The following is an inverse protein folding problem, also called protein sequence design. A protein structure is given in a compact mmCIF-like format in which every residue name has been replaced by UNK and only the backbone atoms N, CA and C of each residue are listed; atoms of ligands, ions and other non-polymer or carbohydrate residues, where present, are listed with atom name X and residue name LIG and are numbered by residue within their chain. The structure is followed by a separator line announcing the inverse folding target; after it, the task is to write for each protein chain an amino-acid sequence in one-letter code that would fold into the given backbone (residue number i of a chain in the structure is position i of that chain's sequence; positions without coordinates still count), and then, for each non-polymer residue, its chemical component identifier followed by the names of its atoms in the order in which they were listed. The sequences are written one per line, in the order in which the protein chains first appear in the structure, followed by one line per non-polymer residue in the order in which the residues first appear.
data_IF_260252254523
#
_entry.id   IF_260252254523
#
_cell.length_a   1.000
_cell.length_b   1.000
_cell.length_c   1.000
_cell.angle_alpha   90.00
_cell.angle_beta   90.00
_cell.angle_gamma   90.00
#
_symmetry.space_group_name_H-M   'P 1'
#
loop_
_entity.id
_entity.type
_entity.pdbx_description
1 polymer ?
#
# COMPACT_ATOMS: atom_id res chain seq x y z
N UNK A 1 -20.07 -10.79 21.53
CA UNK A 1 -19.47 -9.72 21.69
C UNK A 1 -20.05 -8.16 21.02
N UNK A 2 -19.78 -7.18 21.65
CA UNK A 2 -20.47 -5.98 21.33
C UNK A 2 -19.69 -5.73 20.21
N UNK A 3 -19.42 -5.42 18.60
CA UNK A 3 -19.21 -5.07 17.39
C UNK A 3 -18.18 -3.56 17.76
N UNK A 4 -16.99 -3.77 18.19
CA UNK A 4 -16.19 -2.15 18.02
C UNK A 4 -16.79 -1.75 17.34
N UNK A 5 -17.32 -0.46 18.41
CA UNK A 5 -17.69 0.78 17.15
C UNK A 5 -15.93 1.46 16.94
N UNK A 6 -16.04 1.81 15.43
CA UNK A 6 -14.76 2.20 14.75
C UNK A 6 -14.57 3.92 14.92
N UNK A 7 -13.67 4.38 15.12
CA UNK A 7 -12.63 5.72 15.67
C UNK A 7 -13.27 6.56 14.21
N UNK A 8 -12.90 6.09 12.98
CA UNK A 8 -13.03 5.79 11.57
C UNK A 8 -12.75 4.88 11.04
N UNK A 9 -12.83 5.42 9.24
CA UNK A 9 -13.36 4.25 8.33
C UNK A 9 -12.35 4.67 6.60
N UNK A 10 -11.93 4.39 5.97
CA UNK A 10 -11.52 4.37 4.90
C UNK A 10 -12.28 3.65 3.74
N UNK A 11 -12.67 4.82 2.66
CA UNK A 11 -13.05 3.87 1.59
C UNK A 11 -12.18 2.98 0.62
N UNK A 12 -12.35 1.45 0.58
CA UNK A 12 -11.51 0.39 0.02
C UNK A 12 -11.96 -0.09 -1.11
N UNK A 13 -11.27 -0.62 -2.15
CA UNK A 13 -11.39 -1.28 -3.65
C UNK A 13 -10.89 -2.67 -2.90
N UNK A 14 -11.61 -4.00 -2.32
CA UNK A 14 -10.51 -4.92 -1.86
C UNK A 14 -10.46 -5.42 -3.65
N UNK A 15 -10.73 -5.12 -4.63
CA UNK A 15 -10.15 -5.73 -5.93
C UNK A 15 -8.52 -5.16 -6.21
N UNK A 16 -8.36 -3.52 -5.42
CA UNK A 16 -6.86 -3.07 -5.98
C UNK A 16 -6.04 -3.59 -4.81
N UNK A 17 -4.87 -4.68 -4.87
CA UNK A 17 -4.15 -5.11 -3.80
C UNK A 17 -3.34 -4.02 -2.82
N UNK A 18 -3.20 -2.73 -4.08
CA UNK A 18 -2.28 -1.72 -3.03
C UNK A 18 -2.88 -1.16 -2.35
N UNK A 19 -4.50 -1.22 -2.60
CA UNK A 19 -5.32 -0.18 -1.29
C UNK A 19 -5.13 -1.24 -0.58
N UNK A 20 -5.49 -2.74 -0.37
CA UNK A 20 -5.52 -3.87 0.52
C UNK A 20 -4.16 -3.96 1.25
N UNK A 21 -2.93 -4.05 0.78
CA UNK A 21 -1.68 -3.34 1.65
C UNK A 21 -1.83 -2.11 2.19
N UNK A 22 -2.46 -0.81 1.46
CA UNK A 22 -2.00 0.12 2.00
C UNK A 22 -3.09 0.36 3.77
N UNK A 23 -4.24 -0.15 3.32
CA UNK A 23 -5.00 -0.90 4.96
C UNK A 23 -4.20 -0.99 5.72
N UNK A 24 -3.33 -2.09 5.68
CA UNK A 24 -2.75 -2.48 6.53
C UNK A 24 -1.07 -2.18 7.28
N UNK A 25 -0.65 -1.23 5.97
CA UNK A 25 0.28 -0.05 6.40
C UNK A 25 -0.42 1.04 7.38
N UNK A 26 -1.68 1.43 7.00
CA UNK A 26 -2.43 2.44 8.02
C UNK A 26 -2.63 1.88 9.58
N UNK A 27 -3.10 0.58 9.74
CA UNK A 27 -3.04 0.24 10.89
C UNK A 27 -1.89 0.03 11.41
N UNK A 28 -1.01 -0.11 11.01
CA UNK A 28 0.99 -0.37 11.40
C UNK A 28 1.10 0.98 12.05
N UNK A 29 0.86 2.06 11.06
CA UNK A 29 1.26 3.51 11.51
C UNK A 29 0.20 3.65 12.66
N UNK A 30 -1.19 3.34 12.61
CA UNK A 30 -2.29 3.77 13.93
C UNK A 30 -1.63 3.49 14.79
N UNK A 31 -1.57 1.94 15.44
CA UNK A 31 -0.98 1.51 16.39
C UNK A 31 0.29 2.17 16.80
N UNK A 32 1.42 2.87 15.98
CA UNK A 32 2.50 3.06 16.36
C UNK A 32 2.59 4.57 16.69
N UNK A 33 1.43 5.30 16.20
CA UNK A 33 0.65 6.69 16.68
C UNK A 33 -0.47 6.22 17.79
N UNK A 34 -1.00 5.31 18.16
CA UNK A 34 -1.68 5.54 19.47
C UNK A 34 -1.65 4.16 20.38
N UNK A 35 -1.06 3.13 20.06
CA UNK A 35 -0.51 2.00 20.40
C UNK A 35 -2.35 1.18 21.04
N UNK A 36 -2.23 -0.02 20.69
CA UNK A 36 -3.57 -0.89 20.82
C UNK A 36 -4.35 -0.61 19.86
N UNK A 37 -4.17 -0.03 18.32
CA UNK A 37 -5.16 0.51 17.09
C UNK A 37 -5.33 -1.01 16.49
N UNK A 38 -6.98 -0.85 16.28
CA UNK A 38 -7.51 -2.05 15.74
C UNK A 38 -7.64 -1.67 14.59
N UNK A 39 -7.97 -2.61 13.33
CA UNK A 39 -8.68 -2.86 12.68
C UNK A 39 -9.06 -3.96 12.07
N UNK A 40 -9.92 -3.50 10.73
CA UNK A 40 -11.26 -4.38 10.48
C UNK A 40 -11.73 -4.09 9.26
N UNK A 41 -12.26 -4.64 7.98
CA UNK A 41 -13.02 -4.53 6.84
C UNK A 41 -14.13 -4.92 7.55
N UNK A 42 -14.88 -3.84 6.36
CA UNK A 42 -16.58 -3.72 7.16
C UNK A 42 -16.82 -5.63 6.13
N UNK A 43 -18.24 -5.86 6.97
CA UNK A 43 -18.64 -7.09 5.91
C UNK A 43 -18.97 -7.26 4.51
N UNK A 44 -19.12 -6.21 3.94
CA UNK A 44 -19.04 -5.37 2.45
C UNK A 44 -17.79 -5.88 1.47
N UNK A 45 -16.68 -5.48 2.42
CA UNK A 45 -15.18 -5.11 1.88
C UNK A 45 -14.90 -4.32 1.54
N UNK A 46 -15.88 -3.28 1.63
CA UNK A 46 -15.83 -1.84 0.74
C UNK A 46 -15.28 -0.58 1.55
N UNK A 47 -15.13 -0.66 3.20
CA UNK A 47 -14.43 -0.05 4.13
C UNK A 47 -13.55 -0.38 5.00
N UNK A 48 -12.38 -0.22 5.33
CA UNK A 48 -11.43 -0.58 6.41
C UNK A 48 -12.18 0.19 7.55
N UNK A 49 -12.38 -0.35 8.89
CA UNK A 49 -12.37 0.34 9.66
C UNK A 49 -11.48 0.34 10.69
N UNK A 50 -10.97 1.42 11.95
CA UNK A 50 -9.70 1.41 12.83
C UNK A 50 -10.58 1.88 14.38
N UNK A 51 -10.42 1.18 14.65
CA UNK A 51 -10.35 2.09 16.51
C UNK A 51 -9.32 1.86 17.12
N UNK A 52 -9.07 2.94 17.87
CA UNK A 52 -8.17 4.02 18.19
C UNK A 52 -8.67 4.99 19.24
N UNK A 53 -9.63 4.84 20.01
CA UNK A 53 -10.28 5.89 20.90
C UNK A 53 -10.89 6.93 20.19
N UNK A 54 -10.45 8.12 20.52
CA UNK A 54 -10.95 9.17 20.22
C UNK A 54 -10.36 10.26 18.99
N UNK A 55 -9.07 9.48 18.64
CA UNK A 55 -8.74 9.80 17.07
C UNK A 55 -9.32 9.45 16.30
N UNK A 56 -8.52 10.52 14.80
CA UNK A 56 -9.69 10.76 14.00
C UNK A 56 -8.83 10.53 12.41
N UNK A 57 -9.69 10.15 11.80
CA UNK A 57 -8.56 9.83 10.48
C UNK A 57 -7.62 11.34 9.80
N UNK A 58 -8.29 12.74 10.65
CA UNK A 58 -7.84 13.86 9.86
C UNK A 58 -6.03 14.05 10.94
N UNK A 59 -6.22 13.50 12.11
CA UNK A 59 -5.19 13.25 13.24
C UNK A 59 -4.39 12.29 12.06
N UNK A 60 -4.80 11.23 11.75
CA UNK A 60 -3.54 9.75 11.22
C UNK A 60 -3.02 10.83 10.07
N UNK A 61 -3.73 11.63 9.33
CA UNK A 61 -3.37 11.95 7.80
C UNK A 61 -2.50 13.14 8.10
N UNK A 62 -2.62 13.93 9.55
CA UNK A 62 -1.76 15.52 9.53
C UNK A 62 -0.38 14.38 9.81
N UNK A 63 -0.32 13.56 11.10
CA UNK A 63 0.84 12.67 11.51
C UNK A 63 1.44 11.86 9.99
N UNK A 64 0.88 11.36 9.48
CA UNK A 64 2.03 10.52 8.22
C UNK A 64 2.35 12.03 7.25
N UNK A 65 2.11 12.63 6.89
CA UNK A 65 2.36 13.76 6.35
C UNK A 65 3.43 14.74 6.87
N UNK A 66 3.19 14.62 7.98
CA UNK A 66 4.71 15.33 9.07
C UNK A 66 5.28 14.44 9.56
N UNK A 67 5.47 12.90 9.02
CA UNK A 67 6.24 12.26 9.57
C UNK A 67 7.78 12.39 9.38
N UNK A 68 8.77 12.26 9.87
CA UNK A 68 10.35 11.89 9.41
C UNK A 68 10.49 11.39 8.66
N UNK A 69 11.22 11.34 7.83
CA UNK A 69 11.53 9.85 6.61
C UNK A 69 12.73 10.23 6.57
N UNK A 70 13.51 8.70 6.44
CA UNK A 70 14.88 9.08 6.74
C UNK A 70 15.69 7.91 5.98
N UNK A 71 16.38 8.28 4.53
CA UNK A 71 17.16 7.63 4.08
C UNK A 71 18.44 7.10 4.21
N UNK A 72 18.09 5.53 4.86
CA UNK A 72 18.98 4.80 5.78
C UNK A 72 20.27 4.66 5.20
N UNK A 73 20.29 4.18 3.55
CA UNK A 73 21.62 4.00 2.80
C UNK A 73 21.78 5.23 2.03
N UNK A 74 22.37 6.06 2.67
CA UNK A 74 22.67 7.45 1.56
C UNK A 74 23.25 7.29 0.06
N UNK A 75 24.21 6.56 -0.32
CA UNK A 75 24.78 5.57 -0.76
C UNK A 75 24.58 4.82 -1.69
N UNK A 76 23.10 4.07 -1.33
CA UNK A 76 21.80 3.44 -2.54
C UNK A 76 20.61 4.73 -2.57
N UNK A 77 20.70 5.44 -3.84
CA UNK A 77 19.99 6.55 -3.85
C UNK A 77 19.13 5.75 -4.83
N UNK A 78 18.82 4.23 -4.78
CA UNK A 78 17.85 3.33 -5.72
C UNK A 78 16.99 2.82 -4.81
N UNK A 79 17.44 2.08 -3.83
CA UNK A 79 16.98 0.79 -3.16
C UNK A 79 17.37 0.97 -1.75
N UNK A 80 17.53 2.14 -1.20
CA UNK A 80 17.75 1.95 0.57
C UNK A 80 16.66 1.84 1.15
N UNK A 81 16.82 1.00 2.19
CA UNK A 81 15.47 1.25 3.50
C UNK A 81 15.08 2.61 3.59
N UNK A 82 13.71 2.70 4.22
CA UNK A 82 13.02 3.41 4.58
C UNK A 82 12.91 4.18 6.28
N UNK A 83 13.44 4.85 6.63
CA UNK A 83 12.86 4.52 8.21
C UNK A 83 12.00 6.19 8.37
N UNK A 84 11.01 5.04 9.16
CA UNK A 84 9.68 6.51 9.49
C UNK A 84 9.74 6.49 10.88
N UNK A 85 9.54 7.73 10.86
CA UNK A 85 10.15 8.28 12.94
C UNK A 85 9.04 8.93 13.33
N UNK A 86 9.43 9.87 13.83
CA UNK A 86 8.28 11.01 15.06
C UNK A 86 7.49 11.69 13.72
N UNK A 87 5.95 11.21 14.35
CA UNK A 87 5.35 11.42 15.65
C UNK A 87 5.36 9.78 16.17
N UNK A 88 5.50 8.92 15.27
CA UNK A 88 4.89 7.54 14.90
C UNK A 88 6.55 6.68 15.37
N UNK A 89 6.14 5.79 16.78
CA UNK A 89 7.16 4.58 17.10
C UNK A 89 8.18 4.18 16.05
N UNK A 90 9.39 4.29 15.90
CA UNK A 90 10.22 4.21 14.47
C UNK A 90 10.05 2.74 14.35
N UNK A 91 9.77 2.80 12.97
CA UNK A 91 9.84 1.72 11.62
C UNK A 91 10.33 1.97 10.80
N UNK A 92 11.53 0.76 10.73
CA UNK A 92 12.33 0.76 9.48
C UNK A 92 11.32 -0.73 8.62
N UNK A 93 11.53 0.25 6.86
CA UNK A 93 11.03 -0.33 6.19
C UNK A 93 11.79 -0.94 4.94
N UNK A 94 11.98 -2.44 5.00
CA UNK A 94 13.26 -2.87 4.37
C UNK A 94 13.18 -4.28 3.53
N UNK A 95 11.54 -4.79 3.57
CA UNK A 95 11.51 -6.17 3.30
C UNK A 95 11.68 -6.31 1.97
N UNK A 96 12.69 -5.30 1.47
CA UNK A 96 13.22 -5.99 -0.65
C UNK A 96 14.52 -6.00 -0.59
N UNK A 97 15.19 -5.48 1.32
CA UNK A 97 16.84 -5.67 0.92
C UNK A 97 17.04 -7.27 1.04
N UNK A 98 16.70 -7.82 2.19
CA UNK A 98 17.32 -9.09 2.29
C UNK A 98 15.71 -10.23 1.99
N UNK A 99 15.72 -11.45 1.83
CA UNK A 99 14.20 -11.95 1.18
C UNK A 99 14.11 -13.47 2.35
N UNK A 100 14.60 -12.78 3.42
CA UNK A 100 14.22 -13.19 4.92
C UNK A 100 12.70 -13.34 4.91
N UNK A 101 12.25 -12.39 4.58
CA UNK A 101 10.54 -12.14 4.56
C UNK A 101 9.74 -12.52 3.54
N UNK A 102 10.51 -13.08 2.63
CA UNK A 102 9.64 -13.52 1.40
C UNK A 102 9.05 -12.93 0.66
N UNK A 103 9.12 -11.28 1.07
CA UNK A 103 8.63 -10.25 0.12
C UNK A 103 9.74 -9.67 -0.67
N UNK A 104 10.59 -9.78 -1.03
CA UNK A 104 11.68 -9.42 -2.16
C UNK A 104 10.73 -9.32 -3.38
N UNK A 105 9.99 -10.42 -3.95
CA UNK A 105 9.82 -10.58 -5.35
C UNK A 105 8.18 -9.69 -5.34
N UNK A 106 7.94 -9.19 -4.05
CA UNK A 106 6.66 -8.10 -4.30
C UNK A 106 7.18 -6.78 -4.83
N UNK A 107 8.70 -6.08 -4.81
CA UNK A 107 9.12 -5.12 -5.30
C UNK A 107 8.99 -4.71 -6.48
N UNK A 108 8.88 -3.72 -6.89
CA UNK A 108 7.71 -3.05 -8.50
C UNK A 108 8.65 -2.14 -9.10
N UNK A 109 10.15 -1.32 -8.02
CA UNK A 109 10.75 -0.88 -8.83
C UNK A 109 12.03 -1.28 -8.80
N UNK A 110 12.89 -0.50 -9.90
CA UNK A 110 14.04 -1.37 -10.44
C UNK A 110 14.35 -0.13 -11.42
N UNK A 111 16.32 -0.31 -11.39
CA UNK A 111 16.94 0.89 -12.11
C UNK A 111 16.86 2.41 -11.39
N UNK A 112 16.57 3.51 -12.07
CA UNK A 112 16.90 4.91 -11.99
C UNK A 112 15.69 5.00 -10.83
N UNK A 113 14.48 4.37 -10.78
CA UNK A 113 13.48 4.79 -9.77
C UNK A 113 14.32 4.55 -8.11
N UNK A 114 14.01 5.80 -7.94
CA UNK A 114 14.77 6.52 -6.44
C UNK A 114 13.59 6.10 -5.33
N UNK A 115 13.78 5.02 -4.74
CA UNK A 115 12.57 4.43 -3.68
C UNK A 115 12.06 5.34 -2.68
N UNK A 116 13.40 6.02 -1.88
CA UNK A 116 13.18 6.99 -1.02
C UNK A 116 12.16 8.05 -1.55
N UNK A 117 13.34 8.81 -2.55
CA UNK A 117 12.40 10.05 -3.07
C UNK A 117 11.03 9.69 -3.65
N UNK A 118 10.44 8.57 -3.90
CA UNK A 118 9.33 8.15 -4.39
C UNK A 118 8.19 8.49 -3.05
N UNK A 119 8.45 7.69 -1.80
CA UNK A 119 8.52 7.62 -0.90
C UNK A 119 7.80 9.28 -0.18
N UNK A 120 8.86 9.97 -0.27
CA UNK A 120 9.01 11.34 0.27
C UNK A 120 7.79 12.32 -0.70
N UNK A 121 7.94 11.86 -2.06
CA UNK A 121 6.99 12.52 -3.06
C UNK A 121 5.51 12.03 -2.39
N UNK A 122 5.40 11.53 -2.47
CA UNK A 122 4.04 10.43 -2.43
C UNK A 122 3.49 11.37 -0.47
N UNK A 123 4.29 11.21 0.20
CA UNK A 123 4.18 11.79 1.49
C UNK A 123 3.95 13.27 1.56
N UNK A 124 4.55 13.98 0.96
CA UNK A 124 4.55 15.39 0.59
C UNK A 124 2.90 15.86 -0.29
N UNK A 125 2.46 14.77 -1.12
CA UNK A 125 1.47 15.02 -1.45
C UNK A 125 0.17 14.86 -0.51
N UNK A 126 0.10 13.83 0.19
CA UNK A 126 -0.56 13.95 1.23
C UNK A 126 -0.96 14.67 1.84
N UNK A 127 -0.07 16.07 2.05
CA UNK A 127 -0.31 16.69 2.49
C UNK A 127 -1.47 18.14 2.43
N UNK A 128 -2.18 17.85 1.27
CA UNK A 128 -2.87 18.30 0.72
C UNK A 128 -4.64 18.11 1.41
N UNK A 129 -5.14 19.23 2.05
CA UNK A 129 -6.33 19.24 2.85
C UNK A 129 -7.60 17.78 1.81
N UNK A 130 -7.53 17.69 1.00
CA UNK A 130 -8.26 16.62 0.09
C UNK A 130 -8.35 15.59 0.67
N UNK A 131 -6.95 15.20 1.21
CA UNK A 131 -6.66 14.02 1.91
C UNK A 131 -7.30 13.34 3.22
N UNK A 132 -8.14 14.69 4.27
CA UNK A 132 -8.54 14.43 5.23
C UNK A 132 -9.91 14.01 5.31
N UNK A 133 -10.53 12.98 4.67
CA UNK A 133 -11.78 12.38 4.28
C UNK A 133 -11.26 10.58 4.58
N UNK A 134 -12.32 9.85 4.47
CA UNK A 134 -12.18 8.72 3.95
C UNK A 134 -12.04 8.24 2.75
N UNK A 135 -12.07 8.88 1.76
CA UNK A 135 -11.55 8.37 0.56
C UNK A 135 -9.91 8.77 0.07
N UNK A 136 -9.18 8.43 1.04
CA UNK A 136 -7.96 9.10 0.69
C UNK A 136 -7.13 8.50 -0.30
N UNK A 137 -8.01 6.87 -0.16
CA UNK A 137 -7.22 5.77 -1.21
C UNK A 137 -7.79 5.94 -2.49
N UNK A 138 -8.75 6.83 -3.13
CA UNK A 138 -9.36 6.95 -4.12
C UNK A 138 -9.15 8.60 -4.32
N UNK A 139 -7.92 8.80 -3.54
CA UNK A 139 -7.80 10.35 -4.44
C UNK A 139 -6.70 10.63 -5.10
N UNK A 140 -6.61 10.31 -6.25
CA UNK A 140 -5.87 10.61 -7.52
C UNK A 140 -5.17 12.45 -7.84
N UNK A 141 -3.92 12.10 -8.02
CA UNK A 141 -3.39 13.46 -8.43
C UNK A 141 -2.07 13.64 -9.99
N UNK A 142 -1.36 14.28 -9.69
CA UNK A 142 0.08 14.44 -10.47
C UNK A 142 0.63 14.94 -9.31
N UNK A 143 1.29 14.06 -8.70
CA UNK A 143 2.38 14.13 -7.69
C UNK A 143 4.34 14.41 -8.35
N UNK A 144 4.46 15.98 -7.66
CA UNK A 144 5.83 16.24 -8.24
C UNK A 144 7.37 16.15 -6.84
N UNK A 145 8.29 15.98 -7.45
CA UNK A 145 9.26 16.25 -6.09
C UNK A 145 9.13 17.65 -5.36
N UNK A 146 9.23 17.13 -3.96
CA UNK A 146 9.62 18.00 -3.15
C UNK A 146 10.43 18.78 -3.02
N UNK A 147 11.13 18.52 -3.65
CA UNK A 147 12.88 19.45 -4.02
C UNK A 147 12.63 20.47 -5.37
N UNK A 148 11.67 19.80 -6.34
CA UNK A 148 11.48 20.27 -7.34
C UNK A 148 10.31 20.36 -7.77
N UNK A 149 9.18 21.48 -7.51
CA UNK A 149 8.50 21.57 -7.81
C UNK A 149 7.28 21.29 -8.97
N UNK A 150 8.38 21.61 -10.11
CA UNK A 150 8.01 21.21 -11.81
C UNK A 150 8.71 20.65 -12.21
N UNK A 151 9.29 19.45 -11.41
CA UNK A 151 9.26 18.09 -12.20
C UNK A 151 8.74 17.11 -11.91
N UNK A 152 7.60 16.55 -12.34
CA UNK A 152 6.68 15.56 -11.83
C UNK A 152 7.62 14.00 -11.39
N UNK A 153 7.12 13.42 -10.26
CA UNK A 153 7.78 12.23 -9.74
C UNK A 153 6.58 11.11 -10.15
N UNK A 154 7.01 10.13 -10.68
CA UNK A 154 6.13 8.59 -10.97
C UNK A 154 6.20 7.88 -9.68
N UNK A 155 5.22 7.19 -9.48
CA UNK A 155 4.70 6.29 -8.34
C UNK A 155 5.30 5.53 -8.58
N UNK A 156 5.32 3.95 -7.50
CA UNK A 156 5.93 2.68 -7.29
C UNK A 156 5.27 1.97 -7.98
N UNK A 157 3.68 1.98 -8.59
CA UNK A 157 3.13 1.31 -9.24
C UNK A 157 2.20 0.06 -8.51
N UNK A 158 2.33 0.13 -7.15
CA UNK A 158 1.41 -0.43 -6.65
C UNK A 158 -0.04 -0.49 -6.50
N UNK A 159 -0.91 0.60 -6.94
CA UNK A 159 -1.97 0.86 -7.54
C UNK A 159 -2.34 0.14 -8.94
N UNK A 160 -3.05 -0.91 -8.61
CA UNK A 160 -3.14 -1.88 -9.63
C UNK A 160 -4.59 -0.72 -11.05
N UNK A 161 -5.27 0.69 -10.55
CA UNK A 161 -5.70 1.52 -11.81
C UNK A 161 -4.55 1.79 -12.28
N UNK A 162 -3.22 1.36 -12.34
CA UNK A 162 -1.78 2.25 -13.04
C UNK A 162 -1.76 0.54 -14.11
N UNK A 163 -1.88 -0.86 -13.73
CA UNK A 163 -1.27 -1.76 -14.02
C UNK A 163 -1.87 -1.77 -15.69
N UNK A 164 -2.90 -1.36 -16.46
CA UNK A 164 -3.41 -1.55 -17.94
C UNK A 164 -2.91 -0.39 -18.53
N UNK A 165 -2.36 0.57 -17.85
CA UNK A 165 -1.15 1.71 -19.03
C UNK A 165 -0.09 1.67 -18.40
N UNK A 166 0.65 0.77 -17.49
CA UNK A 166 1.92 0.52 -17.24
C UNK A 166 2.63 0.19 -18.67
N UNK A 167 2.28 -0.44 -19.18
CA UNK A 167 3.35 -1.50 -20.76
C UNK A 167 3.12 -0.61 -22.20
N UNK A 168 3.85 0.35 -22.62
CA UNK A 168 4.01 1.67 -23.65
C UNK A 168 3.34 0.62 -24.44
N UNK A 169 3.30 -0.69 -24.99
CA UNK A 169 2.75 -1.72 -26.31
C UNK A 169 1.30 -1.59 -25.50
N UNK A 170 0.93 -1.38 -24.64
CA UNK A 170 -0.55 -1.75 -24.04
C UNK A 170 -1.49 -0.12 -24.40
N UNK A 171 -0.51 0.74 -24.79
CA UNK A 171 -1.45 2.26 -24.57
C UNK A 171 -0.74 2.52 -26.22
N UNK A 172 -0.29 2.31 -27.16
CA UNK A 172 0.08 2.60 -28.31
C UNK A 172 0.92 3.55 -28.54
N UNK A 173 1.64 4.40 -27.31
CA UNK A 173 2.31 5.78 -27.29
C UNK A 173 2.99 5.37 -26.00
N UNK A 174 4.15 5.89 -25.86
CA UNK A 174 5.23 6.54 -24.69
C UNK A 174 4.45 7.69 -23.74
N UNK A 175 3.76 8.00 -22.96
CA UNK A 175 3.15 8.81 -21.96
C UNK A 175 3.94 9.91 -21.97
N UNK A 176 5.49 9.22 -21.72
CA UNK A 176 6.39 10.78 -21.28
C UNK A 176 6.53 11.29 -22.72
N UNK A 177 6.75 10.77 -24.06
CA UNK A 177 7.43 11.01 -25.45
C UNK A 177 6.08 12.31 -25.72
N UNK A 178 4.51 11.63 -24.97
CA UNK A 178 3.45 12.84 -25.41
C UNK A 178 3.03 13.65 -24.44
N UNK A 179 3.94 13.89 -23.38
CA UNK A 179 3.93 15.21 -22.29
C UNK A 179 2.91 15.06 -21.40
N UNK A 180 1.38 13.97 -21.08
CA UNK A 180 0.66 13.60 -20.46
C UNK A 180 0.84 13.06 -18.74
N UNK A 181 0.37 14.22 -18.27
CA UNK A 181 0.63 13.70 -16.88
C UNK A 181 -0.20 12.50 -16.24
N UNK A 182 0.71 11.54 -15.95
CA UNK A 182 -0.03 10.13 -15.44
C UNK A 182 -0.61 10.26 -13.85
N UNK A 183 -1.89 10.41 -13.56
CA UNK A 183 -2.32 10.49 -12.42
C UNK A 183 -1.73 9.27 -10.93
N UNK A 184 -1.01 9.75 -10.07
CA UNK A 184 -0.93 8.73 -9.00
C UNK A 184 -1.95 8.81 -7.87
N UNK A 185 -1.91 8.09 -6.98
CA UNK A 185 -2.77 7.68 -5.34
C UNK A 185 -2.01 7.63 -4.55
N UNK A 186 -1.32 8.71 -3.73
CA UNK A 186 -0.04 9.17 -2.57
C UNK A 186 -0.59 8.07 -1.96
N UNK A 187 -1.86 7.46 -1.44
CA UNK A 187 -1.49 7.09 -0.07
C UNK A 187 -1.65 6.02 0.07
N UNK A 188 -2.38 5.08 -1.41
CA UNK A 188 -2.25 3.67 -1.44
C UNK A 188 -0.83 3.76 -2.11
N UNK A 189 0.05 4.18 -2.55
CA UNK A 189 1.26 4.14 -3.13
C UNK A 189 2.56 3.64 -1.87
N UNK A 190 2.33 5.20 -0.43
CA UNK A 190 2.98 5.04 0.46
C UNK A 190 2.61 4.13 1.82
N UNK A 191 1.46 4.33 1.64
CA UNK A 191 0.91 3.34 2.65
C UNK A 191 0.90 1.56 2.31
N UNK A 192 0.89 1.04 0.95
CA UNK A 192 1.35 -0.12 0.40
C UNK A 192 2.60 -0.76 0.99
N UNK A 193 3.84 0.71 0.49
CA UNK A 193 5.23 0.18 0.91
C UNK A 193 4.86 -0.05 2.26
N UNK A 194 4.52 0.34 2.89
CA UNK A 194 4.85 0.19 4.98
C UNK A 194 4.07 -0.97 4.56
N UNK A 195 2.80 -1.18 4.40
CA UNK A 195 2.16 -2.65 4.73
C UNK A 195 2.78 -4.04 4.33
N UNK A 196 3.27 -3.64 3.35
CA UNK A 196 4.04 -4.77 2.95
C UNK A 196 4.95 -5.58 3.91
N UNK A 197 5.10 -4.28 4.85
CA UNK A 197 6.59 -5.08 5.61
C UNK A 197 6.22 -5.78 6.72
N UNK A 198 4.76 -5.64 7.34
CA UNK A 198 4.12 -6.38 7.70
C UNK A 198 2.77 -7.18 7.54
N UNK A 199 2.23 -7.34 6.74
CA UNK A 199 1.47 -7.94 5.35
C UNK A 199 1.83 -8.26 4.61
N UNK A 200 2.25 -9.71 4.32
CA UNK A 200 2.32 -10.06 3.13
C UNK A 200 1.42 -11.40 2.73
N UNK A 201 0.67 -11.19 1.31
CA UNK A 201 0.26 -11.90 0.72
C UNK A 201 0.96 -13.63 0.44
N UNK A 202 0.18 -14.61 0.66
CA UNK A 202 0.42 -16.00 0.17
C UNK A 202 1.04 -16.34 -0.66
N UNK A 203 2.01 -17.12 -0.96
CA UNK A 203 2.93 -17.26 -2.47
C UNK A 203 1.50 -18.71 -2.63
N UNK A 204 1.44 -18.52 -4.30
CA UNK A 204 0.80 -19.51 -4.69
C UNK A 204 1.79 -20.54 -5.54
N UNK A 205 1.61 -21.65 -6.06
CA UNK A 205 2.57 -22.50 -6.92
C UNK A 205 3.02 -21.62 -8.00
N UNK A 206 2.53 -20.86 -8.26
CA UNK A 206 2.87 -20.04 -9.13
C UNK A 206 3.75 -18.51 -8.88
N UNK A 207 4.55 -18.42 -10.36
CA UNK A 207 5.89 -17.51 -9.87
C UNK A 207 4.64 -16.01 -9.97
N UNK A 208 4.84 -14.98 -9.13
CA UNK A 208 4.37 -13.70 -9.26
C UNK A 208 2.83 -13.34 -9.01
N UNK A 209 1.98 -14.90 -8.62
CA UNK A 209 1.29 -14.97 -8.06
C UNK A 209 1.01 -15.16 -6.64
N UNK A 210 -0.13 -14.34 -6.49
CA UNK A 210 0.01 -14.20 -5.01
C UNK A 210 -1.92 -13.99 -4.16
N UNK A 211 -2.21 -14.51 -3.10
CA UNK A 211 -3.66 -14.44 -2.19
C UNK A 211 -3.20 -13.54 -1.34
N UNK A 212 -4.21 -12.99 -1.10
CA UNK A 212 -4.90 -12.47 0.12
C UNK A 212 -6.02 -11.93 0.46
N UNK A 213 -6.11 -12.21 2.02
CA UNK A 213 -7.59 -12.52 2.70
C UNK A 213 -7.82 -11.06 3.62
N UNK A 214 -9.24 -11.21 3.42
CA UNK A 214 -10.01 -9.68 4.32
C UNK A 214 -10.08 -10.63 5.61
N UNK A 215 -10.38 -9.59 6.50
CA UNK A 215 -11.05 -10.03 8.03
C UNK A 215 -11.62 -8.75 8.52
N UNK A 216 -12.88 -9.65 9.14
CA UNK A 216 -14.35 -9.05 9.34
C UNK A 216 -14.36 -8.62 10.83
N UNK A 217 -13.28 -8.95 11.86
CA UNK A 217 -13.16 -8.71 13.05
C UNK A 217 -12.24 -7.99 13.13
N UNK A 218 -12.08 -7.22 14.72
CA UNK A 218 -11.00 -6.56 14.93
C UNK A 218 -9.77 -7.49 15.28
N UNK A 219 -8.20 -6.43 14.42
CA UNK A 219 -7.21 -7.26 14.64
C UNK A 219 -6.63 -5.96 14.98
N UNK A 220 -5.26 -6.44 15.94
CA UNK A 220 -3.92 -5.38 16.35
C UNK A 220 -2.95 -5.56 15.21
N UNK A 221 -2.03 -4.79 14.90
CA UNK A 221 -0.65 -5.19 14.09
C UNK A 221 -0.53 -6.16 13.84
N UNK A 222 0.31 -6.41 14.75
CA UNK A 222 0.77 -7.92 14.87
C UNK A 222 0.50 -9.33 14.87
N UNK A 223 -0.84 -9.13 14.36
CA UNK A 223 -1.80 -10.34 13.52
C UNK A 223 -1.91 -10.00 12.00
N UNK A 224 -1.46 -8.94 11.47
CA UNK A 224 -1.63 -8.84 10.08
C UNK A 224 -1.20 -9.54 9.40
N UNK A 225 0.09 -10.39 9.05
CA UNK A 225 0.93 -10.76 8.44
C UNK A 225 -0.31 -12.72 8.21
N UNK A 226 -0.76 -12.99 9.76
CA UNK A 226 -1.52 -14.40 9.56
C UNK A 226 -2.79 -13.93 9.12
N UNK A 227 -3.35 -12.54 9.53
CA UNK A 227 -4.39 -12.21 8.91
C UNK A 227 -4.69 -12.28 6.81
N UNK A 228 -3.74 -11.45 6.64
CA UNK A 228 -3.56 -11.26 5.29
C UNK A 228 -3.12 -12.61 4.39
N UNK A 229 -2.23 -13.77 5.23
CA UNK A 229 -2.41 -15.27 4.53
C UNK A 229 -3.15 -15.94 4.34
N UNK A 230 -4.43 -15.82 5.19
CA UNK A 230 -5.39 -16.58 5.35
C UNK A 230 -5.48 -17.43 6.90
N UNK A 231 -4.24 -17.58 7.22
CA UNK A 231 -4.25 -18.26 8.95
C UNK A 231 -4.72 -18.32 9.58
N UNK A 232 -5.48 -17.51 10.12
CA UNK A 232 -6.34 -17.20 11.13
C UNK A 232 -7.65 -18.04 11.07
N UNK A 233 -7.74 -18.72 9.73
CA UNK A 233 -8.49 -19.02 9.41
C UNK A 233 -10.47 -19.04 10.12
N UNK A 234 -10.55 -17.58 9.58
CA UNK A 234 -11.02 -16.66 9.62
C UNK A 234 -12.78 -17.01 9.59
N UNK A 235 -14.21 -17.06 9.65
CA UNK A 235 -15.26 -17.94 9.32
C UNK A 235 -15.39 -16.11 8.15
N UNK A 236 -16.40 -16.89 7.06
CA UNK A 236 -16.26 -15.86 6.22
C UNK A 236 -15.27 -14.66 5.82
N UNK A 237 -14.36 -15.24 5.19
CA UNK A 237 -13.02 -14.38 4.74
C UNK A 237 -12.73 -14.49 3.24
N UNK A 238 -13.43 -13.70 2.90
CA UNK A 238 -12.88 -13.12 0.94
C UNK A 238 -11.47 -13.21 0.97
N UNK A 239 -10.86 -13.79 -0.23
CA UNK A 239 -10.05 -14.45 -0.31
C UNK A 239 -9.79 -13.63 -1.90
N UNK A 240 -8.77 -12.76 -2.19
CA UNK A 240 -8.75 -12.60 -3.61
C UNK A 240 -7.07 -12.86 -3.96
N UNK A 241 -6.79 -13.25 -5.70
CA UNK A 241 -5.44 -13.20 -6.24
C UNK A 241 -5.17 -12.05 -7.58
N UNK A 242 -3.98 -12.05 -6.73
CA UNK A 242 -3.28 -10.73 -7.66
C UNK A 242 -1.83 -11.02 -8.44
N UNK A 243 -1.33 -10.75 -9.76
CA UNK A 243 -0.13 -10.79 -10.11
C UNK A 243 0.53 -9.42 -9.72
N UNK A 244 1.90 -9.47 -9.34
CA UNK A 244 2.80 -8.40 -9.49
C UNK A 244 3.42 -8.92 -11.05
N UNK A 245 3.11 -8.11 -11.96
CA UNK A 245 3.17 -8.11 -13.44
C UNK A 245 4.46 -7.25 -13.88
N UNK A 246 5.38 -7.99 -14.29
CA UNK A 246 6.41 -7.23 -15.61
C UNK A 246 5.51 -6.31 -16.12
N UNK A 247 5.81 -4.98 -15.99
CA UNK A 247 5.24 -3.94 -16.44
C UNK A 247 6.15 -3.15 -18.21
N UNK A 248 7.40 -3.92 -18.37
CA UNK A 248 7.98 -3.12 -18.92
C UNK A 248 8.67 -4.95 -19.97
N UNK A 249 8.93 -5.05 -21.24
CA UNK A 249 9.95 -5.70 -22.15
C UNK A 249 10.87 -6.23 -21.27
N UNK A 250 11.66 -5.78 -20.71
CA UNK A 250 12.93 -5.91 -20.35
C UNK A 250 12.97 -6.74 -19.14
N UNK A 251 11.66 -7.18 -18.22
CA UNK A 251 10.68 -7.81 -17.08
C UNK A 251 11.99 -7.44 -16.02
N UNK A 252 12.22 -5.71 -15.73
CA UNK A 252 12.63 -5.42 -14.81
C UNK A 252 11.66 -4.19 -13.65
N UNK A 253 11.08 -3.81 -13.91
CA UNK A 253 9.64 -2.96 -13.77
C UNK A 253 8.32 -4.06 -13.47
N UNK A 254 8.06 -3.64 -12.28
CA UNK A 254 6.58 -4.59 -12.10
C UNK A 254 5.59 -3.35 -11.72
N UNK A 255 4.25 -3.99 -12.05
CA UNK A 255 3.24 -3.25 -11.27
C UNK A 255 2.08 -4.84 -10.54
N UNK A 256 1.34 -4.14 -9.51
CA UNK A 256 0.16 -4.89 -9.12
C UNK A 256 -0.91 -4.67 -10.13
N UNK A 257 -1.63 -5.82 -10.49
CA UNK A 257 -2.49 -6.04 -11.30
C UNK A 257 -3.67 -6.16 -10.37
N UNK A 258 -5.36 -5.45 -10.64
CA UNK A 258 -6.19 -6.07 -10.27
C UNK A 258 -6.23 -7.32 -9.86
N UNK A 259 -6.72 -7.61 -8.73
CA UNK A 259 -6.94 -9.15 -8.33
C UNK A 259 -8.39 -9.45 -8.45
N UNK A 260 -8.40 -10.96 -8.79
CA UNK A 260 -9.67 -11.63 -9.00
C UNK A 260 -10.91 -12.12 -7.47
N UNK A 261 -11.74 -11.97 -7.18
CA UNK A 261 -12.21 -13.02 -6.24
C UNK A 261 -12.00 -14.74 -6.05
N UNK A 262 -11.22 -15.57 -4.97
CA UNK A 262 -11.41 -16.74 -5.15
C UNK A 262 -12.40 -17.38 -4.88
N UNK A 263 -13.17 -17.97 -5.23
CA UNK A 263 -14.32 -19.19 -4.60
C UNK A 263 -13.91 -19.91 -3.43
N UNK A 264 -14.98 -19.79 -2.48
CA UNK A 264 -14.83 -20.45 -1.30
C UNK A 264 -14.53 -21.75 -1.62
N UNK A 265 -13.45 -22.34 -0.70
CA UNK A 265 -13.36 -23.53 -0.52
C UNK A 265 -14.17 -24.49 -0.77
N UNK A 266 -15.53 -25.13 -1.99
CA UNK A 266 -16.65 -25.84 -1.51
C UNK A 266 -17.33 -25.63 -2.57
N UNK A 267 -16.96 -25.54 -3.55
CA UNK A 267 -17.91 -24.66 -4.82
C UNK A 267 -17.35 -25.67 -6.22
N UNK A 268 -16.55 -26.73 -6.31
CA UNK A 268 -16.23 -27.11 -7.34
C UNK A 268 -16.38 -28.78 -7.33
#
# INVERSE_FOLDING_TARGET
MKPATPSFFVNVDPTNPGQFFACCGLLELADRLWSGAEGWFAPNGRQFYVSCGDHTLAEFVSATAAATMIHLDPNDSYSSPVRIGTPFRQLDVDWWISDQTGARDLKVWAGTMESFGIARAMQYAIRDKRFQCPDILNLGMVVTNPDEPRKKKEPYYFDARRSPNAHSLDVGFSANDLGVTSTAHPAVELLCLIGIQVARPSNTSQKRIYDYSLWTIPLTANLLLAAATGELQLLNSPRFRFENWFRTGQKKHKAFRSSVPLSAPGDA
#
